data_IF_285578547305
#
_entry.id   IF_285578547305
#
_cell.length_a   1.000
_cell.length_b   1.000
_cell.length_c   1.000
_cell.angle_alpha   90.00
_cell.angle_beta   90.00
_cell.angle_gamma   90.00
#
_symmetry.space_group_name_H-M   'P 1'
#
loop_
_entity.id
_entity.type
_entity.pdbx_description
1 polymer ?
#
# COMPACT_ATOMS: atom_id res chain seq x y z
N UNK A 1 21.28 2.79 23.53
CA UNK A 1 21.18 4.00 24.06
C UNK A 1 20.25 4.61 23.59
N UNK A 2 19.45 5.41 24.94
CA UNK A 2 18.09 6.45 24.63
C UNK A 2 18.94 7.48 24.31
N UNK A 3 18.10 8.75 23.22
CA UNK A 3 18.44 10.01 22.75
C UNK A 3 17.18 10.82 23.30
N UNK A 4 17.22 11.81 23.81
CA UNK A 4 16.26 12.40 24.47
C UNK A 4 16.09 13.61 23.61
N UNK A 5 15.00 14.33 23.44
CA UNK A 5 14.82 15.43 22.77
C UNK A 5 13.94 16.09 23.70
N UNK A 6 14.86 17.71 24.35
CA UNK A 6 13.98 18.76 24.85
C UNK A 6 14.08 18.41 26.14
N UNK A 7 14.99 17.60 26.66
CA UNK A 7 15.26 17.14 27.95
C UNK A 7 14.66 15.85 28.67
N UNK A 8 14.06 15.54 29.81
CA UNK A 8 13.35 14.58 30.67
C UNK A 8 12.15 14.61 30.40
N UNK A 9 11.52 15.61 30.30
CA UNK A 9 10.06 16.14 30.12
C UNK A 9 9.87 15.79 28.42
N UNK A 10 10.69 15.69 27.43
CA UNK A 10 10.60 15.57 26.12
C UNK A 10 10.28 14.15 25.68
N UNK A 11 10.25 13.90 23.94
CA UNK A 11 9.90 12.29 23.34
C UNK A 11 11.14 12.00 23.37
N UNK A 12 11.49 11.15 23.51
CA UNK A 12 12.72 9.97 23.71
C UNK A 12 12.95 9.08 22.57
N UNK A 13 13.76 8.82 21.84
CA UNK A 13 13.87 7.37 20.91
C UNK A 13 15.02 6.86 21.29
N UNK A 14 15.09 5.36 21.44
CA UNK A 14 15.67 4.39 21.30
C UNK A 14 14.79 3.43 22.85
N UNK A 15 15.68 2.70 23.66
CA UNK A 15 15.03 1.52 25.04
C UNK A 15 15.46 2.30 26.33
N UNK A 16 14.38 2.30 27.05
CA UNK A 16 14.94 2.89 28.56
C UNK A 16 14.08 1.76 29.27
N UNK A 17 14.86 0.44 30.05
CA UNK A 17 14.62 -0.52 30.54
C UNK A 17 13.43 -1.15 29.94
N UNK A 18 11.89 -1.42 30.04
CA UNK A 18 11.31 -2.04 29.90
C UNK A 18 10.42 -1.49 28.52
N UNK A 19 10.76 -0.21 28.34
CA UNK A 19 9.79 0.75 27.30
C UNK A 19 10.95 1.15 26.38
N UNK A 20 10.42 1.03 25.23
CA UNK A 20 11.15 1.44 23.94
C UNK A 20 9.85 3.02 23.23
N UNK A 21 10.86 3.91 22.50
CA UNK A 21 10.04 5.54 22.69
C UNK A 21 10.69 5.62 21.40
N UNK A 22 10.09 6.33 20.06
CA UNK A 22 10.08 6.37 18.88
C UNK A 22 8.87 7.26 18.67
N UNK A 23 9.41 8.45 17.47
CA UNK A 23 8.60 8.96 16.85
C UNK A 23 7.68 8.78 15.50
N UNK A 24 6.65 8.48 15.23
CA UNK A 24 5.82 8.19 14.44
C UNK A 24 4.98 9.51 13.66
N UNK A 25 4.93 9.85 12.76
CA UNK A 25 4.36 10.98 12.11
C UNK A 25 4.87 12.12 12.99
N UNK A 26 5.51 12.35 13.65
CA UNK A 26 5.50 13.94 14.24
C UNK A 26 4.63 13.76 15.70
N UNK A 27 4.39 12.75 16.11
CA UNK A 27 4.38 12.24 17.67
C UNK A 27 4.68 11.15 18.14
N UNK A 28 4.96 11.61 19.35
CA UNK A 28 5.78 10.66 20.47
C UNK A 28 5.23 9.34 20.79
N UNK A 29 6.14 8.16 20.58
CA UNK A 29 5.04 6.75 21.23
C UNK A 29 6.27 5.90 21.77
N UNK A 30 5.37 5.32 23.22
CA UNK A 30 5.97 4.66 24.19
C UNK A 30 5.11 3.36 24.35
N UNK A 31 6.13 2.60 23.90
CA UNK A 31 5.72 0.78 24.03
C UNK A 31 6.32 0.02 25.07
N UNK A 32 5.71 -0.69 25.47
CA UNK A 32 6.13 -1.99 26.39
C UNK A 32 7.26 -2.71 25.59
N UNK A 33 8.67 -3.18 26.36
CA UNK A 33 9.57 -3.94 25.19
C UNK A 33 8.64 -5.48 24.76
N UNK A 34 8.16 -5.74 23.76
CA UNK A 34 6.86 -7.43 23.62
C UNK A 34 7.94 -8.68 24.37
N UNK A 35 6.97 -9.28 24.98
CA UNK A 35 7.52 -10.39 25.33
C UNK A 35 7.93 -11.57 24.93
N UNK A 36 8.78 -12.07 24.67
CA UNK A 36 9.24 -13.15 23.80
C UNK A 36 8.63 -14.50 24.47
N UNK A 37 7.11 -14.77 24.48
CA UNK A 37 6.35 -15.99 24.60
C UNK A 37 7.33 -17.14 23.52
N UNK A 38 7.20 -18.31 24.38
CA UNK A 38 8.30 -19.34 23.07
C UNK A 38 6.70 -20.16 23.20
N UNK A 39 5.38 -19.79 22.79
CA UNK A 39 4.24 -20.33 22.53
C UNK A 39 4.22 -19.43 21.17
N UNK A 40 4.91 -18.79 21.22
CA UNK A 40 4.34 -17.68 19.82
C UNK A 40 5.58 -17.70 18.77
N UNK A 41 6.68 -18.67 18.95
CA UNK A 41 7.32 -18.57 18.00
C UNK A 41 7.05 -19.59 16.51
N UNK A 42 6.27 -20.83 16.78
CA UNK A 42 5.34 -21.45 15.54
C UNK A 42 4.27 -20.97 14.87
N UNK A 43 4.03 -20.10 15.84
CA UNK A 43 2.19 -19.67 14.94
C UNK A 43 1.17 -19.98 15.08
N UNK A 44 -0.07 -20.03 15.22
CA UNK A 44 -0.88 -20.75 14.70
C UNK A 44 -1.72 -20.87 13.77
N UNK A 45 -2.44 -21.57 12.32
CA UNK A 45 -2.44 -21.88 11.43
C UNK A 45 -3.18 -21.20 10.61
N UNK A 46 -3.71 -20.23 11.35
CA UNK A 46 -4.87 -18.81 10.99
C UNK A 46 -3.35 -17.68 10.83
N UNK A 47 -2.45 -17.78 11.71
CA UNK A 47 -1.22 -16.83 11.99
C UNK A 47 -0.33 -17.44 10.56
N UNK A 48 -0.38 -18.37 10.11
CA UNK A 48 1.25 -18.65 9.41
C UNK A 48 -0.13 -18.33 7.78
N UNK A 49 -1.37 -18.66 7.84
CA UNK A 49 -1.72 -18.11 6.63
C UNK A 49 -2.06 -16.57 6.19
N UNK A 50 -2.16 -15.95 7.43
CA UNK A 50 -2.57 -14.35 7.07
C UNK A 50 -0.80 -13.80 7.01
N UNK A 51 0.06 -14.47 7.62
CA UNK A 51 1.55 -13.96 7.09
C UNK A 51 1.80 -14.20 5.88
N UNK A 52 1.65 -15.04 5.36
CA UNK A 52 2.27 -16.31 3.79
C UNK A 52 0.95 -14.76 2.99
N UNK A 53 -0.43 -14.79 3.16
CA UNK A 53 -0.70 -13.92 2.35
C UNK A 53 -0.49 -12.21 2.56
N UNK A 54 -0.15 -11.74 3.71
CA UNK A 54 0.78 -10.54 4.17
C UNK A 54 2.05 -10.43 2.86
N UNK A 55 3.05 -11.63 3.09
CA UNK A 55 4.18 -11.62 2.26
C UNK A 55 3.70 -11.29 0.62
N UNK A 56 3.36 -12.53 0.45
CA UNK A 56 2.60 -12.31 -1.23
C UNK A 56 2.45 -11.15 -1.42
N UNK A 57 1.29 -10.16 -1.04
CA UNK A 57 1.10 -9.12 -1.10
C UNK A 57 1.69 -7.99 -1.29
N UNK A 58 3.04 -8.04 -0.12
CA UNK A 58 3.90 -7.48 -0.21
C UNK A 58 4.96 -7.28 -1.59
N UNK A 59 5.15 -8.47 -2.09
CA UNK A 59 5.77 -8.97 -3.24
C UNK A 59 5.40 -8.44 -4.39
N UNK A 60 4.12 -8.69 -4.54
CA UNK A 60 3.23 -8.14 -5.56
C UNK A 60 2.92 -6.79 -5.83
N UNK A 61 2.93 -6.09 -4.45
CA UNK A 61 2.87 -4.59 -4.07
C UNK A 61 3.86 -4.00 -4.77
N UNK A 62 5.18 -4.33 -4.69
CA UNK A 62 6.50 -3.44 -4.43
C UNK A 62 6.84 -2.99 -5.69
N UNK A 63 6.76 -3.61 -7.14
CA UNK A 63 7.12 -2.84 -8.22
C UNK A 63 6.33 -2.11 -8.84
N UNK A 64 4.93 -2.12 -8.13
CA UNK A 64 4.11 -0.95 -7.96
C UNK A 64 4.09 0.41 -7.39
N UNK A 65 5.13 0.10 -6.87
CA UNK A 65 5.54 1.20 -5.45
C UNK A 65 5.60 2.91 -6.09
N UNK A 66 5.47 3.36 -7.53
CA UNK A 66 5.49 4.51 -8.48
C UNK A 66 4.04 4.98 -8.05
N UNK A 67 3.38 3.54 -8.78
CA UNK A 67 1.94 3.87 -8.97
C UNK A 67 1.33 4.14 -8.25
N UNK A 68 1.36 3.16 -6.62
CA UNK A 68 0.94 3.53 -5.50
C UNK A 68 1.43 4.85 -4.80
N UNK A 69 1.98 5.53 -4.95
CA UNK A 69 2.40 6.74 -4.34
C UNK A 69 1.93 7.74 -4.52
N UNK A 70 1.31 7.91 -6.13
CA UNK A 70 0.04 8.85 -6.62
C UNK A 70 -0.94 8.45 -6.45
N UNK A 71 -1.51 6.97 -6.89
CA UNK A 71 -2.85 6.44 -6.76
C UNK A 71 -3.61 6.55 -5.00
N UNK A 72 -2.77 6.33 -4.03
CA UNK A 72 -2.97 6.45 -2.33
C UNK A 72 -2.32 7.80 -1.82
N UNK A 73 -2.46 8.75 -2.86
CA UNK A 73 -1.31 10.07 -1.96
C UNK A 73 -2.32 10.68 -1.32
N UNK A 74 -3.84 10.76 -1.62
CA UNK A 74 -4.74 11.59 -0.52
C UNK A 74 -5.37 10.65 1.30
N UNK A 75 -5.33 8.97 0.36
CA UNK A 75 -5.80 8.61 1.52
C UNK A 75 -4.37 7.90 2.28
N UNK A 76 -3.63 8.06 2.43
CA UNK A 76 -2.28 7.97 2.72
C UNK A 76 -2.32 9.21 3.56
N UNK A 77 -2.76 10.43 3.28
CA UNK A 77 -2.61 11.74 4.37
C UNK A 77 -3.81 11.74 5.47
N UNK A 78 -4.67 11.29 5.01
CA UNK A 78 -6.04 10.92 5.83
C UNK A 78 -6.01 10.10 6.89
N UNK A 79 -5.31 8.70 7.08
CA UNK A 79 -5.04 7.87 7.37
C UNK A 79 -3.94 7.67 8.12
N UNK A 80 -3.12 9.07 8.19
CA UNK A 80 -1.80 8.78 8.54
C UNK A 80 -0.96 7.59 8.32
N UNK A 81 -0.95 7.27 7.08
CA UNK A 81 0.05 5.91 6.68
C UNK A 81 0.81 6.29 5.35
N UNK A 82 1.55 5.61 5.39
CA UNK A 82 2.33 5.45 4.05
C UNK A 82 1.50 4.88 2.95
N UNK A 83 1.58 5.68 1.43
CA UNK A 83 0.63 5.12 0.60
C UNK A 83 0.42 3.68 0.55
N UNK A 84 1.77 3.02 0.68
CA UNK A 84 2.12 1.69 0.12
C UNK A 84 1.15 0.59 1.22
N UNK A 85 1.08 1.09 2.68
CA UNK A 85 0.39 0.36 3.81
C UNK A 85 -0.81 1.00 3.26
N UNK A 86 -1.45 1.96 2.89
CA UNK A 86 -2.98 1.91 2.64
C UNK A 86 -3.53 1.03 1.47
N UNK A 87 -2.61 1.19 0.36
CA UNK A 87 -2.95 -0.06 -1.10
C UNK A 87 -2.81 -1.41 -0.11
N UNK A 88 -1.93 -1.86 0.37
CA UNK A 88 -1.71 -3.38 1.42
C UNK A 88 -3.06 -3.15 2.45
N UNK A 89 -3.15 -2.40 2.99
CA UNK A 89 -4.59 -2.77 3.67
C UNK A 89 -5.51 -2.68 3.15
N UNK A 90 -5.95 -1.74 1.90
CA UNK A 90 -7.07 -2.45 1.15
C UNK A 90 -7.59 -3.94 0.61
N UNK A 91 -5.96 -3.94 -0.52
CA UNK A 91 -5.75 -5.31 -0.80
C UNK A 91 -5.46 -6.63 -0.62
N UNK A 92 -5.51 -6.43 0.96
CA UNK A 92 -5.22 -7.65 2.01
C UNK A 92 -6.90 -8.22 2.06
N UNK A 93 -7.62 -7.17 2.35
CA UNK A 93 -9.19 -7.74 2.72
C UNK A 93 -10.00 -7.66 1.24
N UNK A 94 -9.53 -7.43 0.06
CA UNK A 94 -10.33 -7.49 -1.19
C UNK A 94 -9.91 -8.27 -2.40
N UNK A 95 -8.91 -8.60 -2.44
CA UNK A 95 -7.86 -9.21 -3.24
C UNK A 95 -7.04 -10.31 -3.22
N UNK A 96 -7.06 -10.86 -1.62
CA UNK A 96 -6.77 -12.17 -1.72
C UNK A 96 -8.14 -13.00 -1.43
N UNK A 97 -8.21 -14.23 -2.33
CA UNK A 97 -9.04 -15.21 -2.60
C UNK A 97 -9.08 -15.98 -0.95
N UNK A 98 -9.83 -16.65 -0.53
CA UNK A 98 -9.92 -17.67 0.50
C UNK A 98 -8.10 -18.79 0.11
N UNK A 99 -8.13 -19.31 -0.81
CA UNK A 99 -6.46 -19.95 -0.67
C UNK A 99 -5.38 -18.95 -0.58
N UNK A 100 -5.64 -17.18 -0.42
CA UNK A 100 -4.67 -16.31 -0.36
C UNK A 100 -4.21 -16.10 -1.28
N UNK A 101 -4.24 -16.56 -2.39
CA UNK A 101 -4.33 -15.98 -3.87
C UNK A 101 -4.32 -14.64 -4.08
N UNK A 102 -3.58 -14.01 -5.05
CA UNK A 102 -4.22 -12.09 -5.26
C UNK A 102 -4.73 -12.74 -6.61
N UNK A 103 -6.20 -12.02 -6.92
CA UNK A 103 -6.97 -12.41 -7.35
C UNK A 103 -6.89 -10.21 -8.26
N UNK A 104 -6.14 -10.19 -9.63
CA UNK A 104 -5.29 -9.34 -10.35
C UNK A 104 -6.78 -8.40 -10.58
N UNK A 105 -8.08 -8.91 -10.42
CA UNK A 105 -9.27 -8.58 -10.96
C UNK A 105 -9.80 -7.58 -10.36
N UNK A 106 -9.43 -7.66 -8.81
CA UNK A 106 -9.94 -7.14 -7.55
C UNK A 106 -9.04 -6.31 -6.88
N UNK A 107 -7.78 -6.20 -7.75
CA UNK A 107 -6.72 -5.38 -7.06
C UNK A 107 -6.86 -3.75 -7.82
N UNK A 108 -6.54 -3.18 -6.36
CA UNK A 108 -6.60 -1.70 -6.47
C UNK A 108 -5.79 -1.03 -6.04
N UNK A 109 -4.96 -0.22 -6.98
CA UNK A 109 -4.01 0.50 -7.36
C UNK A 109 -4.15 2.35 -6.80
N UNK A 110 -5.07 2.61 -6.91
CA UNK A 110 -5.45 4.06 -6.56
C UNK A 110 -6.82 3.95 -5.58
N UNK A 111 -6.90 5.33 -5.00
CA UNK A 111 -8.58 5.00 -4.42
C UNK A 111 -8.37 6.97 -4.19
N UNK A 112 -9.48 7.34 -4.39
CA UNK A 112 -10.42 8.30 -4.49
C UNK A 112 -11.70 8.02 -5.60
N UNK A 113 -12.43 9.41 -5.29
CA UNK A 113 -13.47 10.08 -6.07
C UNK A 113 -13.52 10.01 -7.24
N UNK A 114 -12.60 10.59 -8.31
CA UNK A 114 -12.52 11.01 -9.65
C UNK A 114 -13.40 9.46 -10.36
N UNK A 115 -14.16 10.19 -11.11
CA UNK A 115 -14.31 8.99 -12.36
C UNK A 115 -13.31 9.24 -12.68
N UNK A 116 -13.37 7.63 -13.49
CA UNK A 116 -12.46 7.01 -14.60
C UNK A 116 -12.52 7.22 -16.10
N UNK A 117 -11.61 7.13 -17.24
CA UNK A 117 -11.69 7.69 -18.40
C UNK A 117 -13.33 6.88 -18.72
N UNK A 118 -14.17 7.13 -19.64
CA UNK A 118 -14.82 6.32 -20.49
C UNK A 118 -13.91 5.18 -21.65
N UNK A 119 -14.76 4.06 -21.97
CA UNK A 119 -14.32 3.11 -22.48
C UNK A 119 -13.08 2.50 -22.91
N UNK A 120 -12.06 2.54 -21.81
CA UNK A 120 -11.20 2.07 -21.94
C UNK A 120 -10.60 0.81 -22.52
N UNK A 121 -9.60 1.10 -23.52
CA UNK A 121 -9.58 -0.12 -24.31
C UNK A 121 -8.20 -0.33 -24.55
N UNK A 122 -8.11 -1.71 -24.35
CA UNK A 122 -6.13 -2.22 -24.84
C UNK A 122 -6.07 -2.71 -25.89
N UNK A 123 -5.24 -3.02 -26.88
CA UNK A 123 -4.84 -3.16 -28.23
C UNK A 123 -3.76 -3.81 -28.33
N UNK A 124 -2.83 -4.92 -28.38
CA UNK A 124 -1.86 -5.36 -28.84
C UNK A 124 -1.53 -5.16 -30.04
N UNK A 125 -0.62 -4.08 -30.23
CA UNK A 125 0.41 -4.15 -31.38
C UNK A 125 1.42 -4.68 -31.82
N UNK A 126 2.11 -4.55 -33.33
CA UNK A 126 3.54 -5.08 -32.89
C UNK A 126 4.16 -4.09 -32.47
N UNK A 127 4.20 -3.48 -32.09
CA UNK A 127 5.33 -2.29 -31.39
C UNK A 127 5.27 -2.38 -29.69
N UNK A 128 3.78 -3.11 -29.35
CA UNK A 128 3.68 -2.71 -28.19
C UNK A 128 2.22 -2.71 -27.42
N UNK A 129 1.81 -2.26 -26.57
CA UNK A 129 0.47 -1.88 -26.52
C UNK A 129 -0.33 -0.59 -27.08
N UNK A 130 -1.55 -0.60 -27.13
CA UNK A 130 -2.05 0.81 -27.60
C UNK A 130 -2.75 0.75 -26.44
N UNK A 131 -3.34 2.14 -25.86
CA UNK A 131 -4.30 2.19 -25.12
C UNK A 131 -4.99 3.51 -25.78
N UNK A 132 -6.71 3.38 -25.40
CA UNK A 132 -7.63 4.49 -25.86
C UNK A 132 -8.48 4.72 -25.11
N UNK A 133 -9.03 5.71 -24.90
CA UNK A 133 -9.79 5.86 -24.32
C UNK A 133 -11.28 7.04 -24.76
N UNK A 134 -12.32 7.05 -24.59
CA UNK A 134 -12.99 8.19 -24.95
C UNK A 134 -13.09 9.37 -24.22
N UNK A 135 -12.86 10.38 -24.36
CA UNK A 135 -13.13 11.62 -23.61
C UNK A 135 -14.24 12.15 -23.23
N UNK A 136 -14.16 12.09 -21.62
CA UNK A 136 -15.19 12.60 -20.90
C UNK A 136 -15.16 13.79 -19.95
N UNK A 137 -14.62 14.39 -20.39
CA UNK A 137 -14.44 15.86 -20.19
C UNK A 137 -15.54 16.81 -20.55
N UNK A 138 -15.89 17.49 -19.22
CA UNK A 138 -17.32 18.38 -19.57
C UNK A 138 -18.25 17.27 -17.99
N UNK A 139 -18.21 16.43 -17.25
CA UNK A 139 -18.68 16.26 -16.44
C UNK A 139 -17.93 17.12 -15.45
N UNK A 140 -19.01 17.76 -14.55
CA UNK A 140 -18.66 18.48 -12.94
C UNK A 140 -17.44 18.24 -12.65
N UNK A 141 -17.05 17.15 -12.47
CA UNK A 141 -15.48 17.36 -11.96
C UNK A 141 -14.00 16.75 -12.74
N UNK A 142 -14.50 16.52 -14.57
CA UNK A 142 -13.33 15.70 -15.37
C UNK A 142 -12.89 16.86 -15.73
N UNK A 143 -11.49 17.41 -16.09
CA UNK A 143 -11.00 18.26 -16.68
C UNK A 143 -10.09 17.49 -17.96
N UNK A 144 -10.21 18.64 -18.90
CA UNK A 144 -9.09 18.01 -20.35
C UNK A 144 -7.58 17.66 -19.79
N UNK A 145 -7.67 18.48 -19.01
CA UNK A 145 -5.81 18.88 -18.48
C UNK A 145 -5.87 17.91 -17.65
N UNK A 146 -6.52 16.79 -16.87
CA UNK A 146 -6.34 15.51 -15.93
C UNK A 146 -5.32 14.92 -16.69
N UNK A 147 -4.31 13.73 -15.95
CA UNK A 147 -3.47 13.39 -15.97
C UNK A 147 -4.01 11.95 -16.14
N UNK A 148 -3.64 11.17 -16.79
CA UNK A 148 -3.78 9.98 -17.50
C UNK A 148 -2.91 8.72 -16.75
N UNK A 149 -2.87 7.70 -15.68
CA UNK A 149 -1.57 6.83 -15.35
C UNK A 149 -2.10 5.55 -16.51
N UNK A 150 -1.11 4.64 -16.96
CA UNK A 150 -1.40 3.97 -17.56
C UNK A 150 -0.31 2.88 -17.16
N UNK A 151 -0.59 1.68 -16.60
CA UNK A 151 0.32 0.87 -16.40
C UNK A 151 0.09 -0.98 -17.26
N UNK A 152 1.07 -1.51 -17.51
CA UNK A 152 1.44 -2.87 -18.47
C UNK A 152 1.84 -3.68 -16.70
N UNK A 153 1.47 -4.62 -16.35
CA UNK A 153 1.68 -5.48 -15.00
C UNK A 153 2.24 -6.67 -15.66
N UNK A 154 3.52 -7.81 -15.83
CA UNK A 154 3.74 -9.03 -16.19
C UNK A 154 3.26 -9.76 -14.91
N UNK A 155 2.87 -10.05 -14.25
CA UNK A 155 2.48 -11.76 -13.07
C UNK A 155 3.50 -12.26 -13.32
N UNK A 156 3.84 -13.07 -14.15
CA UNK A 156 4.81 -13.93 -14.17
C UNK A 156 6.48 -13.15 -13.84
N UNK A 157 6.94 -12.10 -14.25
CA UNK A 157 8.17 -11.67 -14.11
C UNK A 157 8.13 -10.48 -13.10
N UNK A 158 6.64 -10.13 -12.22
CA UNK A 158 6.73 -9.59 -11.33
C UNK A 158 7.28 -7.91 -11.64
N UNK A 159 7.03 -7.89 -12.64
CA UNK A 159 7.47 -6.04 -13.36
C UNK A 159 5.89 -5.05 -13.80
N UNK A 160 6.68 -3.83 -13.43
CA UNK A 160 5.75 -2.94 -14.31
C UNK A 160 6.34 -2.09 -15.36
N UNK A 161 5.50 -1.64 -16.10
CA UNK A 161 6.10 -1.35 -17.41
C UNK A 161 5.23 0.15 -17.52
#
# INVERSE_FOLDING_TARGET
>A
MATFKNGINGGFTGKVGSVIGYELNGKWVMKALPGLSAKNKKGTVNQKACRSGFTRMQYFLQPLIPFIRVGYNLESKLRMMTAHNAAKSYNMLHALDESGDIDCASVRLTFGNLIGVENPAVVKADAGLHFSWSNNAGNSWIRETDQIMVMAYNVKEQRAY
#
